data_IF_400348853646
#
_entry.id   IF_400348853646
#
_cell.length_a   1.000
_cell.length_b   1.000
_cell.length_c   1.000
_cell.angle_alpha   90.00
_cell.angle_beta   90.00
_cell.angle_gamma   90.00
#
_symmetry.space_group_name_H-M   'P 1'
#
loop_
_entity.id
_entity.type
_entity.pdbx_description
1 polymer ?
#
# COMPACT_ATOMS: atom_id res chain seq x y z
N UNK A 1 5.05 22.66 -11.02
CA UNK A 1 3.83 21.37 -10.62
C UNK A 1 3.62 19.90 -10.57
N UNK A 2 4.28 19.73 -11.41
CA UNK A 2 4.27 17.91 -11.20
C UNK A 2 4.94 17.64 -10.45
N UNK A 3 6.18 17.72 -9.87
CA UNK A 3 7.36 16.97 -8.73
C UNK A 3 6.45 16.92 -7.91
N UNK A 4 5.75 18.02 -7.12
CA UNK A 4 4.97 17.92 -5.15
C UNK A 4 3.91 16.76 -5.69
N UNK A 5 2.75 16.92 -6.60
CA UNK A 5 2.50 15.50 -6.85
C UNK A 5 3.37 14.23 -7.32
N UNK A 6 4.39 13.99 -7.72
CA UNK A 6 4.99 12.74 -8.09
C UNK A 6 5.29 12.26 -6.76
N UNK A 7 5.91 13.26 -5.68
CA UNK A 7 6.59 12.91 -4.37
C UNK A 7 5.68 12.17 -3.38
N UNK A 8 4.18 12.85 -3.84
CA UNK A 8 3.03 11.89 -2.42
C UNK A 8 3.41 10.33 -3.49
N UNK A 9 3.02 10.12 -4.56
CA UNK A 9 2.47 8.73 -5.59
C UNK A 9 3.76 8.11 -4.36
N UNK A 10 4.85 8.96 -4.26
CA UNK A 10 6.29 7.88 -3.89
C UNK A 10 5.78 7.28 -2.30
N UNK A 11 5.49 7.87 -1.58
CA UNK A 11 5.08 7.37 -0.46
C UNK A 11 4.03 6.84 -0.25
N UNK A 12 2.82 6.55 -1.12
CA UNK A 12 1.78 5.59 -1.34
C UNK A 12 1.61 4.28 -0.83
N UNK A 13 1.22 3.82 -0.37
CA UNK A 13 1.01 2.18 0.13
C UNK A 13 0.47 1.40 -1.26
N UNK A 14 -0.16 1.68 -1.85
CA UNK A 14 -1.06 1.32 -3.25
C UNK A 14 -1.46 2.82 -3.77
N UNK A 15 -1.09 2.48 -5.43
CA UNK A 15 -1.66 3.35 -6.47
C UNK A 15 -3.07 2.74 -7.10
N UNK A 16 -3.84 3.82 -6.75
CA UNK A 16 -4.98 3.28 -8.35
C UNK A 16 -4.83 4.14 -9.12
N UNK A 17 -4.46 3.20 -10.10
CA UNK A 17 -4.72 3.81 -11.76
C UNK A 17 -5.83 3.76 -12.82
N UNK A 18 -6.37 4.85 -12.08
CA UNK A 18 -7.83 5.06 -12.89
C UNK A 18 -7.53 5.16 -14.35
N UNK A 19 -8.05 4.39 -15.27
CA UNK A 19 -8.05 4.81 -16.93
C UNK A 19 -9.45 4.92 -17.50
N UNK A 20 -9.68 5.88 -18.21
CA UNK A 20 -11.23 5.53 -19.15
C UNK A 20 -11.02 4.41 -20.05
N UNK A 21 -12.46 3.75 -19.82
CA UNK A 21 -12.43 2.65 -20.36
C UNK A 21 -12.76 2.47 -22.00
N UNK A 22 -13.78 3.89 -21.53
CA UNK A 22 -14.44 4.43 -23.32
C UNK A 22 -13.11 5.16 -24.16
N UNK A 23 -11.80 4.85 -23.48
CA UNK A 23 -10.86 5.93 -24.78
C UNK A 23 -10.43 4.89 -25.61
N UNK A 24 -10.13 5.40 -26.71
CA UNK A 24 -9.75 4.81 -27.89
C UNK A 24 -8.49 4.07 -27.73
N UNK A 25 -7.40 4.49 -26.88
CA UNK A 25 -6.60 3.84 -26.69
C UNK A 25 -5.83 3.90 -25.05
N UNK A 26 -6.93 2.70 -24.23
CA UNK A 26 -6.57 3.00 -23.16
C UNK A 26 -4.99 2.19 -22.40
N UNK A 27 -4.63 0.89 -23.35
CA UNK A 27 -3.19 0.56 -23.28
C UNK A 27 -2.37 1.67 -22.95
N UNK A 28 -2.28 2.47 -24.38
CA UNK A 28 -1.30 3.26 -24.47
C UNK A 28 -1.65 4.62 -23.03
N UNK A 29 -2.76 5.09 -22.59
CA UNK A 29 -2.75 5.62 -21.44
C UNK A 29 -2.11 5.05 -19.96
N UNK A 30 -2.16 3.62 -19.95
CA UNK A 30 -1.15 2.97 -19.33
C UNK A 30 0.10 3.01 -19.24
N UNK A 31 0.32 3.06 -20.22
CA UNK A 31 1.83 2.89 -20.01
C UNK A 31 2.66 3.85 -20.42
N UNK A 32 2.17 4.98 -20.47
CA UNK A 32 2.59 6.20 -20.57
C UNK A 32 2.46 6.88 -18.77
N UNK A 33 1.60 6.18 -17.86
CA UNK A 33 1.75 6.56 -16.84
C UNK A 33 2.67 5.76 -16.09
N UNK A 34 2.53 4.64 -16.40
CA UNK A 34 3.95 3.76 -15.74
C UNK A 34 4.94 3.99 -16.40
N UNK A 35 5.25 5.24 -17.22
CA UNK A 35 6.91 5.50 -17.86
C UNK A 35 7.17 6.36 -16.79
N UNK A 36 5.30 7.49 -15.97
CA UNK A 36 6.16 8.38 -15.04
C UNK A 36 6.24 7.65 -14.11
N UNK A 37 5.87 7.10 -13.46
CA UNK A 37 5.64 5.98 -12.63
C UNK A 37 7.36 5.34 -12.16
N UNK A 38 7.73 5.19 -13.63
CA UNK A 38 9.50 4.71 -13.11
C UNK A 38 10.45 5.58 -13.02
N UNK A 39 9.81 7.16 -13.56
CA UNK A 39 10.93 8.08 -13.34
C UNK A 39 10.92 8.68 -11.89
N UNK A 40 9.57 8.58 -11.33
CA UNK A 40 9.71 8.91 -9.92
C UNK A 40 9.88 8.33 -8.85
N UNK A 41 10.50 6.23 -9.33
CA UNK A 41 10.75 5.32 -8.17
C UNK A 41 9.69 5.00 -7.93
N UNK A 42 8.05 4.97 -8.37
CA UNK A 42 6.95 4.39 -8.11
C UNK A 42 6.58 2.88 -8.38
N UNK A 43 7.46 2.28 -9.34
CA UNK A 43 7.40 1.38 -9.89
C UNK A 43 7.03 -0.07 -8.74
N UNK A 44 7.86 0.44 -7.35
CA UNK A 44 7.57 -0.48 -6.53
C UNK A 44 6.33 -0.60 -5.55
N UNK A 45 5.99 0.31 -6.17
CA UNK A 45 4.28 0.54 -5.34
C UNK A 45 3.33 -0.02 -5.92
N UNK A 46 2.52 -0.92 -5.33
CA UNK A 46 1.77 -1.81 -5.74
C UNK A 46 0.71 -1.14 -6.41
N UNK A 47 -0.04 -1.72 -7.51
CA UNK A 47 -0.65 -1.30 -8.57
C UNK A 47 -1.40 -1.76 -8.91
N UNK A 48 -3.30 -1.09 -8.53
CA UNK A 48 -4.32 -1.89 -9.32
C UNK A 48 -4.82 -0.87 -10.23
N UNK A 49 -4.81 -1.37 -11.93
CA UNK A 49 -5.21 -0.60 -12.60
C UNK A 49 -6.96 -0.82 -12.48
N UNK A 50 -7.50 0.54 -12.42
CA UNK A 50 -9.21 0.56 -12.21
C UNK A 50 -9.45 0.75 -13.99
N UNK A 51 -10.09 0.16 -14.67
CA UNK A 51 -11.39 0.36 -15.67
C UNK A 51 -12.65 0.79 -15.46
N UNK A 52 -12.39 2.44 -15.50
CA UNK A 52 -13.64 2.96 -15.03
C UNK A 52 -14.81 3.22 -16.58
N UNK A 53 -15.85 3.73 -16.31
CA UNK A 53 -16.59 3.71 -17.24
C UNK A 53 -17.00 2.27 -17.98
N UNK A 54 -17.27 1.43 -17.13
CA UNK A 54 -17.74 0.02 -17.50
C UNK A 54 -19.08 -0.16 -18.66
N UNK A 55 -19.79 0.60 -17.91
CA UNK A 55 -20.84 1.16 -18.75
C UNK A 55 -20.88 2.06 -20.39
N UNK A 56 -19.89 2.56 -20.88
CA UNK A 56 -19.77 2.88 -22.14
C UNK A 56 -18.46 2.35 -22.81
N UNK A 57 -17.57 1.11 -21.92
CA UNK A 57 -16.77 0.41 -22.97
C UNK A 57 -16.95 -0.44 -23.39
N UNK A 58 -15.99 -0.64 -24.75
CA UNK A 58 -16.47 -1.96 -25.46
C UNK A 58 -15.50 -3.13 -25.13
N UNK A 59 -16.64 -3.94 -24.81
CA UNK A 59 -15.99 -5.32 -23.75
C UNK A 59 -15.08 -5.70 -24.45
N UNK A 60 -14.80 -5.93 -26.17
CA UNK A 60 -13.37 -6.32 -26.16
C UNK A 60 -12.20 -5.77 -26.28
N UNK A 61 -12.18 -4.58 -25.77
CA UNK A 61 -10.98 -3.54 -24.92
C UNK A 61 -10.99 -3.61 -23.17
N UNK A 62 -11.97 -4.04 -22.65
CA UNK A 62 -12.15 -4.75 -21.32
C UNK A 62 -11.24 -6.23 -21.34
N UNK A 63 -11.87 -7.08 -22.56
CA UNK A 63 -11.54 -8.17 -22.33
C UNK A 63 -9.71 -8.39 -22.63
N UNK A 64 -9.11 -7.71 -23.76
CA UNK A 64 -8.11 -7.19 -23.76
C UNK A 64 -7.10 -7.21 -22.92
N UNK A 65 -7.39 -5.65 -22.02
CA UNK A 65 -6.97 -5.45 -21.17
C UNK A 65 -6.75 -6.56 -19.95
N UNK A 66 -8.17 -7.05 -19.41
CA UNK A 66 -7.60 -8.40 -17.96
C UNK A 66 -7.23 -9.37 -18.98
N UNK A 67 -6.78 -9.39 -19.68
CA UNK A 67 -6.05 -10.72 -20.58
C UNK A 67 -4.13 -10.36 -20.07
N UNK A 68 -4.31 -8.80 -20.23
CA UNK A 68 -2.26 -8.54 -19.94
C UNK A 68 -2.60 -8.28 -18.34
N UNK A 69 -3.23 -7.81 -17.76
CA UNK A 69 -3.63 -6.74 -16.31
C UNK A 69 -4.64 -7.86 -15.46
N UNK A 70 -4.28 -8.78 -15.62
CA UNK A 70 -5.48 -10.36 -14.70
C UNK A 70 -5.93 -9.71 -13.22
N UNK A 71 -5.39 -8.60 -12.92
CA UNK A 71 -5.64 -7.82 -11.81
C UNK A 71 -6.96 -6.70 -11.92
N UNK A 72 -6.65 -6.00 -13.17
CA UNK A 72 -7.54 -4.99 -13.06
C UNK A 72 -8.82 -5.19 -13.27
N UNK A 73 -9.69 -4.03 -12.28
CA UNK A 73 -10.40 -3.87 -12.04
C UNK A 73 -11.51 -3.51 -12.34
N UNK A 74 -12.67 -3.72 -13.08
CA UNK A 74 -13.42 -2.81 -14.06
C UNK A 74 -14.71 -2.15 -13.52
N UNK A 75 -14.72 -1.07 -13.50
CA UNK A 75 -15.78 -0.14 -12.47
C UNK A 75 -16.48 0.99 -13.32
N UNK A 76 -17.62 1.42 -12.76
CA UNK A 76 -18.62 2.33 -13.96
C UNK A 76 -18.46 3.46 -12.72
N UNK A 77 -18.16 4.14 -12.19
CA UNK A 77 -18.34 5.32 -11.04
C UNK A 77 -19.87 5.86 -10.89
N UNK A 78 -20.10 6.04 -12.56
CA UNK A 78 -21.54 6.58 -12.43
C UNK A 78 -22.56 5.44 -11.79
N UNK A 79 -22.57 4.19 -12.36
CA UNK A 79 -23.58 3.48 -12.44
C UNK A 79 -22.91 2.41 -10.86
N UNK A 80 -22.13 2.82 -10.21
CA UNK A 80 -22.08 1.80 -8.93
C UNK A 80 -20.98 0.63 -9.24
N UNK A 81 -21.26 -0.39 -10.16
CA UNK A 81 -20.92 -1.50 -10.79
C UNK A 81 -19.27 -1.77 -10.30
N UNK A 82 -18.97 -2.63 -9.86
CA UNK A 82 -17.61 -2.93 -9.58
C UNK A 82 -16.84 -2.55 -8.42
N UNK A 83 -17.25 -1.54 -7.95
CA UNK A 83 -16.81 -0.50 -6.83
C UNK A 83 -16.50 -1.60 -5.44
N UNK A 84 -18.10 -2.48 -5.04
CA UNK A 84 -17.10 -3.48 -4.03
C UNK A 84 -16.28 -4.19 -4.51
N UNK A 85 -15.66 -4.90 -5.67
CA UNK A 85 -14.19 -5.60 -6.21
C UNK A 85 -13.21 -4.22 -6.31
N UNK A 86 -13.58 -3.46 -6.11
CA UNK A 86 -12.38 -2.40 -6.03
C UNK A 86 -11.93 -1.96 -4.63
N UNK A 87 -12.84 -2.29 -4.15
CA UNK A 87 -12.43 -2.06 -2.16
C UNK A 87 -11.92 -3.31 -1.83
N UNK A 88 -12.37 -4.58 -1.94
CA UNK A 88 -11.81 -5.96 -1.74
C UNK A 88 -10.57 -6.02 -2.20
N UNK A 89 -10.26 -5.68 -3.60
CA UNK A 89 -8.90 -5.61 -3.93
C UNK A 89 -7.79 -4.07 -3.36
N UNK A 90 -8.40 -3.49 -2.91
CA UNK A 90 -7.68 -2.59 -2.48
C UNK A 90 -7.27 -3.24 -0.77
N UNK A 91 -8.19 -3.52 -0.09
CA UNK A 91 -8.24 -4.36 1.43
C UNK A 91 -6.81 -4.87 1.36
N UNK A 92 -7.10 -6.08 0.21
CA UNK A 92 -6.07 -7.38 -0.41
C UNK A 92 -4.45 -6.67 -0.58
N UNK A 93 -4.55 -5.49 -0.89
CA UNK A 93 -3.18 -4.78 -1.64
C UNK A 93 -2.65 -4.09 -0.66
N UNK A 94 -3.19 -3.56 -0.10
CA UNK A 94 -2.91 -2.62 1.21
C UNK A 94 -1.46 -3.73 2.52
N UNK A 95 -0.70 -3.60 2.41
CA UNK A 95 0.28 -3.95 3.42
C UNK A 95 -0.14 -3.87 5.02
N UNK A 96 -0.74 -5.06 5.80
CA UNK A 96 -0.80 -5.14 6.89
C UNK A 96 0.39 -5.36 7.60
N UNK A 97 0.62 -4.82 8.79
CA UNK A 97 1.29 -5.35 9.80
C UNK A 97 1.28 -6.62 10.46
N UNK A 98 1.62 -7.43 10.26
CA UNK A 98 1.56 -8.84 10.53
C UNK A 98 3.17 -9.88 10.80
N UNK A 99 4.10 -8.93 11.26
CA UNK A 99 5.16 -9.18 11.87
C UNK A 99 5.31 -9.09 13.20
N UNK A 100 4.93 -10.41 14.29
CA UNK A 100 5.21 -9.83 15.95
C UNK A 100 6.17 -9.43 16.60
N UNK A 101 6.77 -8.37 16.89
CA UNK A 101 7.97 -8.03 17.36
C UNK A 101 7.47 -8.05 19.00
N UNK A 102 8.04 -8.62 19.89
CA UNK A 102 8.36 -8.08 21.55
C UNK A 102 9.93 -6.91 21.54
N UNK A 103 9.47 -6.12 21.54
CA UNK A 103 10.55 -4.91 21.96
C UNK A 103 11.19 -4.17 23.19
N UNK A 104 12.29 -4.02 23.31
CA UNK A 104 12.62 -3.26 24.57
C UNK A 104 13.48 -2.00 24.04
N UNK A 105 12.73 -1.04 23.87
CA UNK A 105 13.73 0.22 23.13
C UNK A 105 14.22 1.21 24.25
N UNK A 106 15.79 1.29 24.42
CA UNK A 106 16.23 2.21 25.51
C UNK A 106 15.26 3.45 25.81
N UNK A 107 15.25 4.26 26.62
CA UNK A 107 14.96 5.48 26.61
C UNK A 107 15.57 6.69 26.02
N UNK A 108 16.65 7.01 25.57
CA UNK A 108 18.03 7.43 24.70
C UNK A 108 17.13 7.33 23.42
N UNK A 109 16.57 6.19 22.74
CA UNK A 109 16.08 6.16 21.78
C UNK A 109 14.22 6.30 21.27
N UNK A 110 13.64 7.20 22.12
CA UNK A 110 12.43 7.28 22.17
C UNK A 110 12.31 7.99 20.21
N UNK A 111 12.90 8.21 19.63
CA UNK A 111 12.37 8.79 18.19
C UNK A 111 12.04 7.30 17.69
N UNK A 112 12.38 5.86 17.85
CA UNK A 112 11.87 4.83 17.58
C UNK A 112 10.37 4.40 18.69
N UNK A 113 10.05 4.62 19.58
CA UNK A 113 8.82 4.89 19.67
C UNK A 113 8.20 5.35 19.45
N UNK A 114 8.25 6.86 19.01
CA UNK A 114 7.54 7.99 18.44
C UNK A 114 6.90 7.26 16.74
N UNK A 115 8.12 6.28 16.71
CA UNK A 115 8.31 6.00 14.87
C UNK A 115 6.75 4.79 15.16
N UNK A 116 7.21 3.68 15.88
CA UNK A 116 5.97 3.15 15.94
C UNK A 116 4.75 3.21 15.81
N UNK A 117 4.72 4.46 16.58
CA UNK A 117 3.12 5.32 17.15
C UNK A 117 2.55 5.88 15.57
N UNK A 118 3.32 6.33 14.66
CA UNK A 118 3.22 7.27 13.46
C UNK A 118 2.80 5.73 12.89
N UNK A 119 1.91 5.68 12.58
CA UNK A 119 0.55 4.67 11.40
C UNK A 119 1.33 3.74 10.52
N UNK A 120 2.48 2.94 11.13
CA UNK A 120 3.14 1.65 10.46
C UNK A 120 3.40 0.85 11.87
N UNK A 121 2.78 0.60 12.46
CA UNK A 121 2.74 -0.43 13.47
C UNK A 121 1.30 -0.22 14.30
N UNK A 122 0.99 -1.69 14.46
CA UNK A 122 -0.13 -1.85 15.44
C UNK A 122 0.46 -2.17 17.12
N UNK A 123 0.32 -1.13 18.34
CA UNK A 123 0.89 -1.61 19.61
C UNK A 123 -0.03 -2.36 19.93
N UNK A 124 0.40 -3.47 20.32
CA UNK A 124 -0.78 -4.58 21.17
C UNK A 124 -0.24 -4.44 22.74
N UNK A 125 0.61 -4.00 23.37
CA UNK A 125 0.93 -3.68 24.67
C UNK A 125 2.26 -3.08 24.96
N UNK A 126 1.94 -1.69 25.57
CA UNK A 126 3.19 -1.17 25.91
C UNK A 126 3.80 -0.83 27.84
N UNK A 127 4.54 -1.08 28.36
CA UNK A 127 4.79 -0.83 29.49
C UNK A 127 6.57 -0.62 29.46
N UNK A 128 6.86 0.05 30.77
CA UNK A 128 8.10 0.46 31.25
C UNK A 128 8.71 -0.23 32.66
N UNK A 129 9.72 -0.45 31.98
CA UNK A 129 10.85 -1.60 32.21
C UNK A 129 12.10 -1.07 32.84
N UNK A 130 13.21 -1.12 33.49
CA UNK A 130 14.51 -1.14 33.96
C UNK A 130 15.69 -1.03 32.49
N UNK A 131 15.47 -0.21 31.83
CA UNK A 131 16.07 -0.13 31.03
C UNK A 131 15.54 0.41 29.76
N UNK A 132 14.31 0.61 29.43
CA UNK A 132 13.83 0.93 28.55
C UNK A 132 12.06 0.99 28.45
N UNK A 133 11.38 1.38 27.12
CA UNK A 133 10.00 0.68 27.02
C UNK A 133 9.92 -0.38 26.36
N UNK A 134 9.18 -1.49 26.95
CA UNK A 134 8.41 -2.68 26.52
C UNK A 134 7.75 -2.60 25.55
N UNK A 135 7.79 -3.19 24.17
CA UNK A 135 6.62 -2.73 23.71
C UNK A 135 6.04 -4.04 22.68
N UNK A 136 4.89 -4.60 22.88
CA UNK A 136 4.68 -6.03 21.70
C UNK A 136 4.09 -4.97 20.39
N UNK A 137 4.46 -5.42 19.42
CA UNK A 137 3.79 -4.45 18.49
C UNK A 137 3.19 -5.56 17.23
N UNK A 138 2.57 -5.21 16.23
CA UNK A 138 2.54 -5.96 14.86
C UNK A 138 2.88 -4.93 14.15
N UNK A 139 4.15 -4.97 13.45
CA UNK A 139 4.82 -4.53 12.04
C UNK A 139 4.83 -5.12 10.73
N UNK A 140 4.84 -3.98 9.40
CA UNK A 140 5.27 -4.38 8.08
C UNK A 140 6.59 -5.30 8.62
N UNK A 141 6.73 -6.42 7.31
CA UNK A 141 7.60 -7.10 6.98
C UNK A 141 8.93 -6.14 6.68
N UNK A 142 8.73 -5.26 6.23
CA UNK A 142 9.53 -4.42 5.27
C UNK A 142 10.12 -3.34 6.62
N UNK A 143 9.79 -3.22 7.70
CA UNK A 143 10.04 -2.60 8.58
C UNK A 143 10.46 -2.74 9.66
N UNK A 144 10.53 -4.31 9.67
CA UNK A 144 10.84 -4.77 10.71
C UNK A 144 12.55 -5.83 11.28
N UNK A 145 13.34 -4.99 10.17
CA UNK A 145 14.46 -5.43 10.21
C UNK A 145 15.10 -3.94 11.33
N UNK A 146 14.31 -2.80 11.16
CA UNK A 146 14.62 -1.59 11.62
C UNK A 146 15.21 -1.52 12.88
N UNK A 147 14.03 -2.88 13.19
CA UNK A 147 14.03 -2.69 15.07
C UNK A 147 14.91 -4.40 15.74
N UNK A 148 14.87 -5.40 14.23
CA UNK A 148 15.93 -6.23 14.95
C UNK A 148 17.15 -5.92 15.77
N UNK A 149 17.67 -5.08 16.43
CA UNK A 149 18.60 -5.06 17.56
C UNK A 149 17.44 -4.31 18.61
N UNK A 150 16.30 -4.86 18.96
CA UNK A 150 15.98 -4.17 20.26
C UNK A 150 14.68 -5.04 20.49
N UNK A 151 14.79 -6.46 19.36
CA UNK A 151 13.80 -7.30 19.89
C UNK A 151 14.39 -7.71 21.01
N UNK A 152 13.57 -8.65 21.90
CA UNK A 152 13.35 -9.79 23.14
C UNK A 152 12.70 -10.53 23.02
N UNK A 153 13.28 -11.70 23.72
CA UNK A 153 12.40 -12.96 23.98
C UNK A 153 11.19 -12.72 24.86
N UNK A 154 9.81 -12.87 24.28
CA UNK A 154 8.53 -12.70 24.82
C UNK A 154 8.80 -13.54 26.33
N UNK A 155 8.80 -13.14 27.52
CA UNK A 155 8.66 -13.76 28.54
C UNK A 155 7.62 -15.28 28.67
N UNK A 156 7.80 -15.90 28.40
CA UNK A 156 7.01 -17.38 28.41
C UNK A 156 6.41 -17.26 29.90
N UNK A 157 5.20 -16.82 30.72
CA UNK A 157 4.42 -16.89 31.69
C UNK A 157 3.28 -17.91 31.23
#
# INVERSE_FOLDING_TARGET
MYKRQLEEVADADVILHVVDGSHPDPEGQIAAVRSVFAEVDAHRIPEIIVLNKADAADPAVVARIRSKEPHAVVVSARTGEGIDELERAIAATIPRPDVRLELLIPFTRGELVSRLHSADAEILAEGYEEGGTRLSVLVREDIAPDFAEFVVEADAS
#
